data_IF_252870941891
#
_entry.id   IF_252870941891
#
_cell.length_a   1.000
_cell.length_b   1.000
_cell.length_c   1.000
_cell.angle_alpha   90.00
_cell.angle_beta   90.00
_cell.angle_gamma   90.00
#
_symmetry.space_group_name_H-M   'P 1'
#
loop_
_entity.id
_entity.type
_entity.pdbx_description
1 polymer ?
#
# COMPACT_ATOMS: atom_id res chain seq x y z
N UNK A 1 6.94 -7.44 -7.64
CA UNK A 1 6.54 -7.57 -9.01
C UNK A 1 4.98 -7.58 -9.01
N UNK A 2 4.73 -6.45 -10.59
CA UNK A 2 3.24 -6.28 -10.52
C UNK A 2 2.54 -7.67 -11.06
N UNK A 3 1.23 -8.00 -10.55
CA UNK A 3 0.02 -9.08 -11.14
C UNK A 3 -1.12 -8.23 -11.63
N UNK A 4 -1.26 -7.07 -11.57
CA UNK A 4 -2.36 -5.99 -12.02
C UNK A 4 -1.63 -4.86 -12.29
N UNK A 5 -2.12 -4.49 -13.77
CA UNK A 5 -1.84 -2.74 -13.98
C UNK A 5 -2.00 -1.96 -12.42
N UNK A 6 -1.15 -1.13 -12.19
CA UNK A 6 -1.39 0.09 -11.53
C UNK A 6 -1.56 1.64 -11.89
N UNK A 7 -2.72 1.98 -12.37
CA UNK A 7 -3.07 2.95 -13.09
C UNK A 7 -3.66 4.49 -12.58
N UNK A 8 -2.34 5.03 -12.50
CA UNK A 8 -2.13 6.34 -11.66
C UNK A 8 -2.83 7.38 -12.79
N UNK A 9 -2.86 7.37 -13.79
CA UNK A 9 -2.59 7.69 -15.29
C UNK A 9 -3.95 9.07 -15.21
N UNK A 10 -2.77 10.31 -15.23
CA UNK A 10 -4.19 11.98 -15.44
C UNK A 10 -4.11 12.39 -14.04
N UNK A 11 -3.06 11.40 -12.89
CA UNK A 11 -2.96 12.40 -11.95
C UNK A 11 -1.37 13.15 -11.46
N UNK A 12 -1.42 14.18 -11.57
CA UNK A 12 -0.16 14.73 -10.76
C UNK A 12 0.46 14.30 -9.41
N UNK A 13 1.51 14.06 -9.75
CA UNK A 13 2.38 13.34 -8.76
C UNK A 13 2.12 13.99 -7.61
N UNK A 14 1.63 15.51 -7.48
CA UNK A 14 2.26 16.29 -6.12
C UNK A 14 0.61 16.63 -5.73
N UNK A 15 -0.22 15.46 -6.61
CA UNK A 15 -1.72 15.94 -5.75
C UNK A 15 -1.94 13.98 -5.37
N UNK A 16 -0.93 13.51 -5.96
CA UNK A 16 -1.04 12.24 -5.25
C UNK A 16 -1.57 11.38 -3.96
N UNK A 17 -2.56 10.97 -3.92
CA UNK A 17 -3.11 10.85 -2.44
C UNK A 17 -2.44 9.30 -1.48
N UNK A 18 -1.89 9.35 -0.62
CA UNK A 18 -1.27 7.99 -0.53
C UNK A 18 -1.78 7.72 1.04
N UNK A 19 -2.02 6.70 1.15
CA UNK A 19 -2.55 6.11 2.48
C UNK A 19 -1.55 4.75 2.74
N UNK A 20 -0.74 5.13 3.65
CA UNK A 20 0.20 4.05 4.52
C UNK A 20 -0.38 3.15 5.58
N UNK A 21 -0.56 2.43 5.72
CA UNK A 21 -0.84 1.48 6.58
C UNK A 21 0.60 0.85 7.12
N UNK A 22 1.31 1.58 8.70
CA UNK A 22 2.46 1.05 9.15
C UNK A 22 2.34 1.58 10.23
N UNK A 23 2.44 0.50 11.57
CA UNK A 23 2.81 0.43 12.64
C UNK A 23 4.06 0.73 13.47
N UNK A 24 5.01 0.80 12.38
CA UNK A 24 6.70 0.61 13.08
C UNK A 24 7.06 2.56 12.28
N UNK A 25 6.99 2.96 13.77
CA UNK A 25 7.87 4.74 13.07
C UNK A 25 9.26 4.30 12.39
N UNK A 26 9.74 3.49 12.47
CA UNK A 26 11.19 3.80 11.51
C UNK A 26 10.71 3.17 9.95
N UNK A 27 9.82 2.16 10.06
CA UNK A 27 9.66 1.67 8.48
C UNK A 27 8.58 3.06 7.83
N UNK A 28 8.03 3.44 8.67
CA UNK A 28 7.28 4.58 8.50
C UNK A 28 8.16 6.00 7.75
N UNK A 29 8.64 5.99 8.96
CA UNK A 29 9.61 7.28 8.57
C UNK A 29 11.09 7.07 7.01
N UNK A 30 10.98 5.70 6.80
CA UNK A 30 11.72 5.62 5.50
C UNK A 30 10.82 5.90 4.48
N UNK A 31 9.24 5.34 4.52
CA UNK A 31 8.73 6.03 3.23
C UNK A 31 8.06 6.95 3.55
N UNK A 32 8.25 7.55 4.43
CA UNK A 32 8.07 9.34 4.79
C UNK A 32 8.70 10.15 3.50
N UNK A 33 9.97 9.96 3.86
CA UNK A 33 11.07 10.26 3.54
C UNK A 33 11.16 9.99 1.64
N UNK A 34 10.88 9.04 1.37
CA UNK A 34 11.06 8.31 0.08
C UNK A 34 9.84 8.83 -0.98
N UNK A 35 8.89 9.48 -0.09
CA UNK A 35 7.56 9.99 -1.11
C UNK A 35 7.59 11.48 -0.15
N UNK A 36 7.90 12.04 -0.04
CA UNK A 36 8.07 13.23 0.88
C UNK A 36 7.29 14.61 -0.31
N UNK A 37 7.15 14.42 -1.67
CA UNK A 37 6.80 15.21 -2.43
C UNK A 37 5.68 14.77 -2.33
N UNK A 38 4.82 13.51 -2.26
CA UNK A 38 3.48 13.46 -2.55
C UNK A 38 2.41 13.74 -1.00
N UNK A 39 1.16 13.70 -1.43
CA UNK A 39 0.28 13.82 -0.03
C UNK A 39 0.22 12.20 0.43
N UNK A 40 0.53 12.04 1.97
CA UNK A 40 0.47 11.10 2.94
C UNK A 40 -0.08 11.17 3.89
N UNK A 41 -1.26 9.74 4.04
CA UNK A 41 -1.70 10.15 5.49
C UNK A 41 -1.26 8.69 6.09
N UNK A 42 -1.04 8.05 7.14
CA UNK A 42 -0.66 7.32 7.89
C UNK A 42 -1.50 6.99 8.77
N UNK A 43 -1.96 5.42 8.98
CA UNK A 43 -2.34 4.77 9.70
C UNK A 43 -1.71 3.63 10.32
N UNK A 44 -2.28 3.04 11.29
CA UNK A 44 -1.13 2.43 12.04
C UNK A 44 -2.06 0.69 12.39
N UNK A 45 -3.19 0.61 11.79
CA UNK A 45 -3.47 -1.08 12.16
C UNK A 45 -4.30 -0.88 10.58
N UNK A 46 -5.04 -2.27 10.69
CA UNK A 46 -6.11 -2.31 9.42
C UNK A 46 -7.20 -1.86 9.81
N UNK A 47 -7.55 -1.94 11.18
CA UNK A 47 -8.91 -0.93 10.71
C UNK A 47 -9.02 0.66 10.53
N UNK A 48 -8.11 1.29 10.83
CA UNK A 48 -7.70 2.51 10.77
C UNK A 48 -7.93 2.43 9.33
N UNK A 49 -7.33 1.79 8.52
CA UNK A 49 -6.82 1.86 7.05
C UNK A 49 -8.39 1.85 6.36
N UNK A 50 -9.19 0.83 6.49
CA UNK A 50 -10.23 0.09 6.26
C UNK A 50 -11.61 1.31 6.28
N UNK A 51 -11.17 2.44 7.42
CA UNK A 51 -12.32 3.60 7.88
C UNK A 51 -11.44 4.46 6.99
N UNK A 52 -10.65 4.88 6.59
CA UNK A 52 -9.86 6.09 6.12
C UNK A 52 -10.29 5.40 4.42
N UNK A 53 -9.87 4.40 4.13
CA UNK A 53 -10.45 4.18 2.71
C UNK A 53 -11.83 4.42 2.07
N UNK A 54 -12.93 4.04 3.27
CA UNK A 54 -14.11 4.19 3.45
C UNK A 54 -14.69 5.99 3.31
N UNK A 55 -14.04 6.43 4.03
CA UNK A 55 -14.79 7.80 4.32
C UNK A 55 -13.46 8.74 3.99
N UNK A 56 -12.24 8.44 3.35
CA UNK A 56 -11.66 9.10 2.21
C UNK A 56 -11.40 8.85 0.93
N UNK A 57 -10.52 9.92 0.05
CA UNK A 57 -10.65 8.89 -1.61
C UNK A 57 -8.92 8.92 -1.30
N UNK A 58 -8.17 7.89 -2.00
CA UNK A 58 -6.78 7.80 -1.92
C UNK A 58 -6.62 7.45 -3.47
N UNK A 59 -5.40 7.50 -3.86
CA UNK A 59 -5.00 6.76 -4.62
C UNK A 59 -3.73 5.78 -4.90
N UNK A 60 -3.91 5.30 -4.07
CA UNK A 60 -2.65 3.97 -3.67
C UNK A 60 -2.44 3.86 -2.29
N UNK A 61 -2.38 2.29 -1.92
CA UNK A 61 -2.82 2.29 -0.28
C UNK A 61 -1.10 1.31 -0.35
N UNK A 62 -0.53 1.59 0.31
CA UNK A 62 0.55 0.84 1.06
C UNK A 62 0.20 0.27 2.62
N UNK A 63 0.23 -1.04 2.55
CA UNK A 63 -0.50 -2.04 3.32
C UNK A 63 0.87 -2.76 3.87
N UNK A 64 1.22 -2.36 5.18
CA UNK A 64 1.89 -3.76 5.96
C UNK A 64 1.13 -4.58 6.51
N UNK A 65 1.51 -5.82 5.75
CA UNK A 65 0.85 -7.64 6.51
C UNK A 65 0.83 -7.47 7.83
N UNK A 66 2.13 -7.22 8.64
CA UNK A 66 1.25 -7.61 10.05
C UNK A 66 1.44 -6.39 10.87
N UNK A 67 0.08 -6.33 11.71
CA UNK A 67 -0.01 -5.22 12.27
C UNK A 67 -0.84 -5.31 13.53
N UNK A 68 -0.53 -4.57 14.36
CA UNK A 68 -1.95 -5.00 15.46
C UNK A 68 -3.08 -5.02 15.37
N UNK A 69 -4.10 -5.69 15.83
CA UNK A 69 -5.71 -5.13 16.06
C UNK A 69 -5.91 -5.76 14.74
N UNK A 70 -6.17 -5.40 13.49
CA UNK A 70 -5.94 -5.91 12.07
C UNK A 70 -5.02 -5.78 11.08
N UNK A 71 -4.43 -7.07 10.62
CA UNK A 71 -3.31 -7.40 9.94
C UNK A 71 -3.61 -6.47 8.74
N UNK A 72 -2.76 -6.57 7.47
CA UNK A 72 -2.96 -6.18 5.99
C UNK A 72 -3.78 -7.17 5.33
N UNK A 73 -3.59 -8.11 5.50
CA UNK A 73 -4.57 -9.29 4.82
C UNK A 73 -5.38 -9.59 5.11
N UNK A 74 -6.57 -8.92 5.72
CA UNK A 74 -7.87 -8.77 6.21
C UNK A 74 -7.99 -7.34 5.79
N UNK A 75 -7.28 -6.64 5.93
CA UNK A 75 -7.92 -5.03 5.95
C UNK A 75 -8.02 -4.80 4.38
N UNK A 76 -7.17 -5.71 3.75
CA UNK A 76 -7.14 -5.56 2.26
C UNK A 76 -8.54 -6.71 1.58
N UNK A 77 -8.80 -7.21 2.26
CA UNK A 77 -10.07 -7.83 2.18
C UNK A 77 -10.75 -7.25 1.85
N UNK A 78 -11.18 -6.75 3.37
CA UNK A 78 -12.26 -5.59 3.71
C UNK A 78 -12.02 -4.66 2.94
N UNK A 79 -11.07 -3.60 2.13
CA UNK A 79 -11.18 -2.56 1.30
C UNK A 79 -11.78 -3.00 0.06
N UNK A 80 -11.16 -4.45 -0.58
CA UNK A 80 -11.85 -4.79 -1.45
C UNK A 80 -13.38 -4.53 -1.93
N UNK A 81 -13.76 -4.98 -0.47
CA UNK A 81 -15.67 -4.69 -0.71
C UNK A 81 -16.37 -3.55 -0.55
N UNK A 82 -15.34 -2.46 0.05
CA UNK A 82 -15.66 -1.17 -0.57
C UNK A 82 -14.91 -0.65 -1.59
N UNK A 83 -13.89 -0.88 -2.89
CA UNK A 83 -13.28 -0.35 -3.61
C UNK A 83 -12.51 -1.42 -4.13
N UNK A 84 -13.33 -2.10 -5.14
CA UNK A 84 -12.33 -3.52 -6.14
C UNK A 84 -11.27 -2.96 -7.34
N UNK A 85 -10.78 -1.23 -6.72
CA UNK A 85 -10.18 -0.85 -8.00
C UNK A 85 -8.77 -0.28 -7.76
N UNK A 86 -9.03 0.41 -6.64
CA UNK A 86 -7.71 1.04 -5.75
C UNK A 86 -6.70 0.44 -5.77
N UNK A 87 -5.22 0.66 -6.00
CA UNK A 87 -4.08 0.37 -5.79
C UNK A 87 -3.68 -0.74 -4.52
N UNK A 88 -3.61 -1.50 -3.96
CA UNK A 88 -2.72 -1.77 -3.03
C UNK A 88 -1.37 -2.56 -3.07
N UNK A 89 -0.48 -2.12 -2.18
CA UNK A 89 0.72 -2.54 -2.24
C UNK A 89 0.90 -2.73 -1.30
N UNK A 90 1.41 -4.19 -1.35
CA UNK A 90 1.54 -5.19 0.22
C UNK A 90 3.10 -4.81 0.31
N UNK A 91 3.66 -4.33 1.97
CA UNK A 91 4.55 -4.62 2.01
C UNK A 91 4.81 -5.46 3.15
N UNK A 92 5.82 -6.25 3.33
CA UNK A 92 6.08 -7.85 3.91
C UNK A 92 7.29 -8.12 4.30
N UNK A 93 7.37 -8.61 5.45
CA UNK A 93 9.14 -8.81 6.03
C UNK A 93 9.35 -9.77 4.94
N UNK A 94 8.32 -10.71 4.26
CA UNK A 94 9.69 -12.13 4.03
C UNK A 94 9.13 -12.15 2.13
N UNK A 95 9.71 -12.81 1.14
CA UNK A 95 9.49 -12.86 -0.26
C UNK A 95 9.18 -14.37 -0.53
N UNK A 96 8.97 -14.85 0.32
CA UNK A 96 8.55 -16.47 0.52
C UNK A 96 7.32 -16.62 -0.44
N UNK A 97 7.05 -17.56 -1.65
CA UNK A 97 5.76 -17.16 -2.13
C UNK A 97 4.79 -17.76 -1.65
N UNK A 98 4.53 -18.23 -0.27
CA UNK A 98 3.32 -18.14 0.41
C UNK A 98 2.90 -16.29 0.69
N UNK A 99 3.84 -15.92 1.50
CA UNK A 99 3.39 -14.65 1.72
C UNK A 99 2.58 -13.96 0.63
N UNK A 100 3.49 -14.19 -0.93
CA UNK A 100 3.05 -13.08 -1.85
C UNK A 100 1.92 -13.59 -2.56
N UNK A 101 1.42 -15.60 -2.69
CA UNK A 101 0.17 -15.64 -2.66
C UNK A 101 -1.30 -15.10 -1.79
N UNK A 102 -1.07 -14.76 -1.11
CA UNK A 102 -1.73 -14.72 0.15
C UNK A 102 -2.11 -12.95 0.00
N UNK A 103 -1.01 -12.48 0.01
CA UNK A 103 -1.56 -10.69 -0.33
C UNK A 103 -2.18 -10.90 -1.77
N UNK A 104 -1.78 -11.58 -2.92
CA UNK A 104 -2.34 -10.91 -3.98
C UNK A 104 -3.75 -11.77 -4.13
N UNK A 105 -3.87 -12.84 -3.30
CA UNK A 105 -5.41 -12.75 -3.48
C UNK A 105 -6.21 -12.80 -2.21
N UNK A 106 -5.56 -12.06 -1.72
CA UNK A 106 -6.29 -11.00 -0.87
C UNK A 106 -6.61 -9.53 -1.85
N UNK A 107 -6.28 -9.80 -2.76
CA UNK A 107 -6.52 -8.31 -3.30
C UNK A 107 -5.71 -7.40 -3.80
N UNK A 108 -4.13 -7.30 -3.24
CA UNK A 108 -2.93 -6.62 -3.16
C UNK A 108 -2.56 -6.91 -4.62
N UNK A 109 -2.53 -5.49 -5.90
CA UNK A 109 -1.63 -5.40 -7.36
C UNK A 109 -0.20 -5.48 -6.85
N UNK A 110 0.10 -5.63 -6.06
CA UNK A 110 1.76 -6.01 -6.15
C UNK A 110 2.34 -5.94 -4.40
N UNK A 111 3.27 -6.71 -4.75
CA UNK A 111 4.15 -6.90 -3.02
C UNK A 111 5.33 -6.20 -3.13
N UNK A 112 6.09 -5.25 -2.20
CA UNK A 112 7.75 -4.92 -1.78
C UNK A 112 7.86 -5.63 -0.43
N UNK A 113 8.84 -5.69 -0.27
CA UNK A 113 10.19 -6.14 0.30
C UNK A 113 10.92 -5.45 1.53
N UNK A 114 10.49 -5.82 3.12
CA UNK A 114 11.67 -4.77 3.84
C UNK A 114 12.49 -5.39 3.88
N UNK A 115 13.51 -4.41 3.49
CA UNK A 115 13.80 -3.12 4.06
C UNK A 115 12.94 -2.41 2.83
N UNK A 116 12.34 -1.13 2.64
CA UNK A 116 12.03 -0.61 1.05
C UNK A 116 13.19 0.15 0.69
N UNK A 117 13.35 -0.11 -0.70
CA UNK A 117 14.39 0.80 -1.69
C UNK A 117 14.10 1.87 -2.61
N UNK A 118 14.44 2.59 -2.01
CA UNK A 118 13.38 3.55 -3.13
C UNK A 118 13.71 3.92 -4.32
N UNK A 119 14.35 2.73 -5.45
CA UNK A 119 14.00 2.50 -6.35
C UNK A 119 13.29 2.00 -6.58
N UNK A 120 12.98 0.91 -5.94
CA UNK A 120 11.68 -0.50 -6.25
C UNK A 120 10.25 0.29 -6.18
N UNK A 121 10.22 1.38 -4.84
CA UNK A 121 8.74 2.04 -4.61
C UNK A 121 8.74 2.89 -5.74
N UNK A 122 9.61 4.20 -6.01
CA UNK A 122 9.38 4.96 -7.44
C UNK A 122 9.20 4.31 -8.51
N UNK A 123 9.55 3.21 -8.51
CA UNK A 123 9.35 2.49 -10.06
C UNK A 123 7.99 2.27 -10.23
N UNK A 124 7.44 1.67 -9.11
CA UNK A 124 6.07 1.43 -8.85
C UNK A 124 4.89 2.79 -9.30
N UNK A 125 5.18 4.00 -8.69
CA UNK A 125 4.68 5.20 -9.04
C UNK A 125 4.88 5.60 -10.36
N UNK A 126 6.02 5.09 -10.82
CA UNK A 126 6.32 5.31 -11.95
C UNK A 126 6.10 4.88 -13.42
N UNK A 127 5.34 3.63 -13.04
CA UNK A 127 4.71 2.34 -13.65
C UNK A 127 3.41 2.84 -14.15
N UNK A 128 3.19 4.09 -14.89
CA UNK A 128 1.15 4.22 -14.52
C UNK A 128 0.83 4.18 -15.85
N UNK A 129 1.35 4.03 -17.56
CA UNK A 129 0.91 3.61 -18.16
C UNK A 129 0.29 2.19 -19.03
#
# INVERSE_FOLDING_TARGET
PLNHSISLKGINGKDLQILIAEDNDSNYSLVKHILKEYQITRVVNGVEAVEKVRDEEFDIVLMDMKMPIMGGLEATRKIRELNPIIPIIALTANAFDADRVSAMEAGCNAFLTKPLKKEELLELFSFKL
#
